data_IF_902891405920
#
_entry.id   IF_902891405920
#
_cell.length_a   1.000
_cell.length_b   1.000
_cell.length_c   1.000
_cell.angle_alpha   90.00
_cell.angle_beta   90.00
_cell.angle_gamma   90.00
#
_symmetry.space_group_name_H-M   'P 1'
#
loop_
_entity.id
_entity.type
_entity.pdbx_description
1 polymer ?
#
# COMPACT_ATOMS: atom_id res chain seq x y z
N UNK A 1 -34.70 -2.77 6.47
CA UNK A 1 -32.92 -3.80 6.53
C UNK A 1 -32.49 -2.52 7.01
N UNK A 2 -31.21 -2.31 8.02
CA UNK A 2 -30.38 -1.44 7.91
C UNK A 2 -29.14 -1.26 7.01
N UNK A 3 -29.18 -0.14 6.16
CA UNK A 3 -28.35 -0.18 5.14
C UNK A 3 -26.62 -0.57 5.64
N UNK A 4 -26.31 -1.45 5.04
CA UNK A 4 -24.52 -1.40 5.16
C UNK A 4 -23.51 -0.79 4.51
N UNK A 5 -22.44 -0.20 5.35
CA UNK A 5 -21.49 0.38 4.87
C UNK A 5 -20.80 0.16 3.92
N UNK A 6 -20.72 0.67 2.73
CA UNK A 6 -20.00 -0.02 1.36
C UNK A 6 -18.35 0.19 2.26
N UNK A 7 -17.62 -0.75 1.37
CA UNK A 7 -16.11 -1.09 2.11
C UNK A 7 -15.48 -1.08 0.46
N UNK A 8 -14.59 -0.69 0.17
CA UNK A 8 -14.11 -1.02 -1.11
C UNK A 8 -12.62 -0.82 -0.46
N UNK A 9 -11.73 -2.16 -0.88
CA UNK A 9 -10.51 -2.64 -0.72
C UNK A 9 -9.29 -2.05 -1.78
N UNK A 10 -8.68 -1.56 -1.40
CA UNK A 10 -7.21 -0.82 -2.05
C UNK A 10 -5.45 -1.59 -2.03
N UNK A 11 -5.43 -2.72 -3.20
CA UNK A 11 -4.50 -3.53 -3.02
C UNK A 11 -3.41 -2.72 -3.85
N UNK A 12 -2.74 -3.88 -4.44
CA UNK A 12 -1.26 -3.74 -5.22
C UNK A 12 -0.19 -3.79 -4.65
N UNK A 13 0.66 -4.49 -5.46
CA UNK A 13 2.29 -4.34 -4.90
C UNK A 13 3.05 -3.43 -4.27
N UNK A 14 4.08 -3.58 -3.46
CA UNK A 14 4.68 -2.69 -2.70
C UNK A 14 5.00 -1.56 -3.73
N UNK A 15 4.60 -0.08 -2.75
CA UNK A 15 5.07 1.27 -3.88
C UNK A 15 4.40 1.54 -4.83
N UNK A 16 3.51 0.79 -6.14
CA UNK A 16 2.39 0.75 -6.81
C UNK A 16 1.73 2.18 -6.80
N UNK A 17 1.46 3.27 -5.74
CA UNK A 17 0.95 4.23 -5.37
C UNK A 17 0.19 4.04 -4.50
N UNK A 18 -0.52 2.99 -3.99
CA UNK A 18 -1.93 2.61 -2.56
C UNK A 18 -2.06 4.11 -1.87
N UNK A 19 -1.25 4.72 -0.86
CA UNK A 19 -1.60 5.34 -0.36
C UNK A 19 -1.25 6.73 -0.71
N UNK A 20 -1.17 7.35 -2.45
CA UNK A 20 -1.11 8.36 -3.28
C UNK A 20 -2.45 8.28 -3.81
N UNK A 21 -3.09 7.00 -4.16
CA UNK A 21 -4.50 6.79 -4.29
C UNK A 21 -5.54 7.35 -3.25
N UNK A 22 -5.19 7.20 -1.84
CA UNK A 22 -5.48 7.12 -0.90
C UNK A 22 -5.85 8.86 -0.40
N UNK A 23 -4.22 9.49 -0.51
CA UNK A 23 -4.18 10.84 -0.53
C UNK A 23 -5.42 11.81 -2.03
N UNK A 24 -5.25 11.30 -2.82
CA UNK A 24 -6.65 11.75 -4.34
C UNK A 24 -8.06 11.42 -3.26
N UNK A 25 -8.15 9.91 -2.92
CA UNK A 25 -9.58 9.94 -2.87
C UNK A 25 -10.16 10.60 -1.98
N UNK A 26 -9.12 11.10 -0.75
CA UNK A 26 -9.47 12.08 0.38
C UNK A 26 -9.74 13.85 -0.21
N UNK A 27 -8.83 13.83 -0.64
CA UNK A 27 -8.75 15.47 -1.56
C UNK A 27 -10.07 15.39 -2.49
N UNK A 28 -10.23 14.48 -3.39
CA UNK A 28 -11.03 14.36 -4.13
C UNK A 28 -12.90 13.91 -3.74
N UNK A 29 -12.83 13.37 -2.83
CA UNK A 29 -14.28 13.16 -2.56
C UNK A 29 -14.72 14.13 -1.43
N UNK A 30 -16.67 14.06 -1.81
CA UNK A 30 -17.08 14.77 -0.91
C UNK A 30 -17.81 13.72 -0.02
N UNK A 31 -17.89 12.57 -0.04
CA UNK A 31 -18.25 11.50 1.07
C UNK A 31 -17.53 11.86 2.24
N UNK A 32 -18.40 11.33 3.35
CA UNK A 32 -17.64 10.93 4.55
C UNK A 32 -16.82 9.63 4.93
N UNK A 33 -15.65 9.57 5.02
CA UNK A 33 -14.42 8.59 4.74
C UNK A 33 -14.25 8.26 5.96
N UNK A 34 -14.23 6.90 6.26
CA UNK A 34 -13.60 6.26 7.04
C UNK A 34 -12.05 5.65 6.30
N UNK A 35 -11.27 5.70 6.97
CA UNK A 35 -9.38 4.78 6.35
C UNK A 35 -9.67 3.88 6.86
N UNK A 36 -8.89 2.70 7.00
CA UNK A 36 -8.22 1.22 7.69
C UNK A 36 -7.10 1.51 6.86
N UNK A 37 -5.91 1.76 7.48
CA UNK A 37 -4.99 1.56 7.13
C UNK A 37 -3.92 0.11 7.73
N UNK A 38 -3.30 -0.88 6.83
CA UNK A 38 -2.92 -1.60 7.57
C UNK A 38 -1.26 -1.78 6.70
N UNK A 39 -0.59 -1.14 8.01
CA UNK A 39 0.68 -0.76 7.35
C UNK A 39 1.67 -1.97 7.78
N UNK A 40 2.77 -2.73 6.57
CA UNK A 40 3.88 -3.48 7.09
C UNK A 40 5.28 -2.84 7.80
N UNK A 41 5.29 -2.20 9.75
CA UNK A 41 6.59 -2.10 9.65
C UNK A 41 6.05 -1.19 10.78
N UNK A 42 6.63 -1.13 11.83
CA UNK A 42 6.27 -0.50 13.08
C UNK A 42 6.13 1.05 13.33
N UNK A 43 6.40 1.24 12.70
CA UNK A 43 6.87 2.94 12.43
C UNK A 43 5.18 3.75 11.93
N UNK A 44 4.44 3.26 11.45
CA UNK A 44 3.10 4.01 11.05
C UNK A 44 2.66 4.96 10.32
N UNK A 45 4.06 5.26 9.23
CA UNK A 45 4.36 6.26 8.33
C UNK A 45 3.43 6.72 7.40
N UNK A 46 3.01 6.16 6.79
CA UNK A 46 1.72 6.48 6.22
C UNK A 46 0.60 7.66 6.70
N UNK A 47 0.18 6.70 7.90
CA UNK A 47 -0.70 7.75 8.76
C UNK A 47 -0.43 8.64 8.58
N UNK A 48 0.81 9.07 9.17
CA UNK A 48 0.82 10.85 9.59
C UNK A 48 0.75 11.27 7.81
N UNK A 49 1.01 10.85 6.95
CA UNK A 49 0.63 11.58 6.02
C UNK A 49 -0.89 11.60 5.24
N UNK A 50 -1.54 11.29 5.98
CA UNK A 50 -2.65 11.54 5.57
C UNK A 50 -3.59 12.32 6.12
N UNK A 51 -4.34 13.54 6.06
CA UNK A 51 -5.26 14.21 7.05
C UNK A 51 -5.82 15.00 5.67
N UNK A 52 -7.53 14.95 6.33
CA UNK A 52 -8.83 15.74 5.78
C UNK A 52 -9.24 16.06 6.67
N UNK A 53 -10.35 16.69 6.56
CA UNK A 53 -11.97 17.59 7.31
C UNK A 53 -12.72 16.52 7.40
N UNK A 54 -13.11 15.71 6.45
CA UNK A 54 -14.22 14.43 6.82
C UNK A 54 -13.72 13.08 6.59
N UNK A 55 -12.46 12.94 7.26
CA UNK A 55 -12.27 11.75 7.22
C UNK A 55 -11.79 10.96 8.40
N UNK A 56 -11.98 9.77 9.12
CA UNK A 56 -11.57 9.32 10.54
C UNK A 56 -10.41 8.25 9.93
N UNK A 57 -9.73 8.18 10.44
CA UNK A 57 -8.25 7.35 9.89
C UNK A 57 -8.17 6.37 11.29
N UNK A 58 -7.95 5.40 11.00
CA UNK A 58 -7.63 4.18 11.92
C UNK A 58 -6.70 3.25 11.31
N UNK A 59 -5.39 3.33 12.43
CA UNK A 59 -4.20 2.24 11.67
C UNK A 59 -4.09 1.44 12.78
N UNK A 60 -3.97 0.21 12.06
CA UNK A 60 -3.92 -1.40 12.64
C UNK A 60 -2.57 -1.44 13.55
N UNK A 61 -2.34 -1.77 14.29
CA UNK A 61 -1.06 -1.99 14.84
C UNK A 61 -0.59 -3.46 14.74
N UNK A 62 0.59 -3.95 14.13
CA UNK A 62 1.01 -5.33 14.47
C UNK A 62 1.40 -6.62 13.37
N UNK A 63 0.83 -5.49 12.41
CA UNK A 63 0.60 -7.33 10.97
C UNK A 63 -0.03 -6.90 9.94
N UNK A 64 -0.19 -8.23 8.84
CA UNK A 64 -1.00 -8.43 8.39
C UNK A 64 -2.37 -8.41 8.66
N UNK A 65 -3.48 -8.01 8.31
CA UNK A 65 -4.76 -8.39 8.24
C UNK A 65 -5.34 -9.56 7.95
N UNK A 66 -4.05 -10.01 7.45
CA UNK A 66 -5.17 -11.71 6.69
C UNK A 66 -4.45 -13.08 7.78
N UNK A 67 -3.99 -12.34 9.07
CA UNK A 67 -3.18 -14.05 9.16
C UNK A 67 -3.82 -14.25 10.80
N UNK A 68 -3.70 -13.22 11.63
CA UNK A 68 -3.70 -13.16 13.34
C UNK A 68 -4.93 -11.57 13.67
N UNK A 69 -5.26 -10.92 13.01
CA UNK A 69 -5.55 -9.96 13.60
C UNK A 69 -7.25 -9.45 12.67
N UNK A 70 -8.07 -10.44 11.99
CA UNK A 70 -9.08 -10.20 11.96
C UNK A 70 -9.86 -9.84 12.92
N UNK A 71 -10.34 -10.38 14.17
CA UNK A 71 -10.65 -9.55 15.16
C UNK A 71 -10.70 -8.19 15.31
N UNK A 72 -9.26 -8.01 15.51
CA UNK A 72 -9.11 -6.27 15.33
C UNK A 72 -9.80 -5.72 14.31
N UNK A 73 -9.43 -6.15 13.25
CA UNK A 73 -9.79 -5.20 11.74
C UNK A 73 -11.61 -4.94 12.52
N UNK A 74 -12.10 -6.03 12.46
CA UNK A 74 -13.35 -6.24 12.90
C UNK A 74 -14.11 -5.07 14.41
N UNK A 75 -13.46 -5.41 15.29
CA UNK A 75 -13.56 -4.27 16.48
C UNK A 75 -13.38 -2.86 15.72
N UNK A 76 -12.35 -2.50 14.74
CA UNK A 76 -12.08 -1.35 14.51
C UNK A 76 -13.08 -0.66 13.40
N UNK A 77 -13.46 -1.38 12.58
CA UNK A 77 -14.50 -1.56 11.81
C UNK A 77 -16.21 -1.10 12.29
N UNK A 78 -16.24 -1.80 13.22
CA UNK A 78 -17.45 -1.70 14.04
C UNK A 78 -17.52 -0.43 15.23
N UNK A 79 -16.16 -0.26 15.45
CA UNK A 79 -16.32 1.57 16.63
C UNK A 79 -16.36 2.33 15.21
N UNK A 80 -15.60 2.37 14.23
CA UNK A 80 -15.97 3.34 13.23
C UNK A 80 -17.04 3.66 12.77
N UNK A 81 -18.11 2.39 12.63
CA UNK A 81 -19.30 2.52 11.57
C UNK A 81 -20.45 3.28 13.13
N UNK A 82 -19.96 2.47 14.38
CA UNK A 82 -20.63 3.37 15.06
C UNK A 82 -20.65 4.67 15.79
N UNK A 83 -18.95 5.40 16.04
CA UNK A 83 -18.56 6.70 16.17
C UNK A 83 -18.58 7.73 15.49
N UNK A 84 -18.22 7.50 13.77
CA UNK A 84 -18.16 8.17 12.61
C UNK A 84 -19.60 8.16 11.50
N UNK A 85 -20.54 6.82 11.68
CA UNK A 85 -21.38 6.55 10.76
C UNK A 85 -20.87 7.11 9.60
N UNK A 86 -19.90 6.65 8.52
CA UNK A 86 -19.27 7.07 7.70
C UNK A 86 -20.22 6.18 5.99
N UNK A 87 -20.18 6.95 5.31
CA UNK A 87 -20.58 6.72 3.85
C UNK A 87 -20.19 5.51 2.79
N UNK A 88 -18.54 5.67 3.28
CA UNK A 88 -18.07 4.80 2.97
C UNK A 88 -16.61 4.36 3.45
N UNK A 89 -16.35 3.00 3.61
CA UNK A 89 -14.69 2.54 4.45
C UNK A 89 -14.40 2.18 2.46
N UNK A 90 -12.75 3.14 3.26
CA UNK A 90 -11.72 2.41 2.33
C UNK A 90 -10.50 1.87 3.37
N UNK A 91 -10.15 0.56 3.00
CA UNK A 91 -8.98 -0.30 3.66
C UNK A 91 -7.80 -0.20 2.35
N UNK A 92 -7.02 0.06 2.94
CA UNK A 92 -5.41 -0.20 2.62
C UNK A 92 -5.00 -1.48 2.96
N UNK A 93 -4.69 -1.91 2.14
CA UNK A 93 -4.16 -3.65 2.58
C UNK A 93 -2.24 -3.59 2.18
N UNK A 94 -1.63 -4.16 2.73
CA UNK A 94 -0.23 -4.26 2.71
C UNK A 94 -0.22 -4.77 1.06
N UNK A 95 0.92 -4.62 0.69
CA UNK A 95 1.48 -4.80 -0.46
C UNK A 95 1.51 -6.27 -0.71
N UNK A 96 1.37 -6.87 0.30
CA UNK A 96 2.02 -8.66 0.36
C UNK A 96 0.25 -9.19 0.53
N UNK A 97 -0.46 -8.44 1.16
CA UNK A 97 -2.02 -9.30 1.43
C UNK A 97 -2.62 -9.98 0.09
N UNK A 98 -3.46 -10.84 0.11
CA UNK A 98 -4.22 -11.73 -0.20
C UNK A 98 -5.31 -10.79 -0.34
N UNK A 99 -6.39 -9.86 -1.13
CA UNK A 99 -7.67 -9.12 -1.09
C UNK A 99 -8.59 -10.13 -1.11
N UNK A 100 -8.76 -11.31 -1.93
CA UNK A 100 -10.05 -12.32 -1.73
C UNK A 100 -9.78 -13.17 -0.52
N UNK A 101 -8.78 -13.25 0.61
CA UNK A 101 -9.19 -13.64 2.02
C UNK A 101 -10.04 -12.29 2.56
N UNK A 102 -9.22 -11.37 2.72
CA UNK A 102 -9.88 -9.83 3.52
C UNK A 102 -12.02 -10.29 3.10
N UNK A 103 -11.88 -10.54 1.46
CA UNK A 103 -13.43 -10.39 0.66
C UNK A 103 -14.07 -11.13 1.58
N UNK A 104 -13.38 -12.45 1.89
CA UNK A 104 -13.74 -13.46 2.22
C UNK A 104 -14.34 -13.44 3.53
N UNK A 105 -13.19 -12.87 4.14
CA UNK A 105 -13.30 -13.14 5.93
C UNK A 105 -14.68 -11.48 6.04
N UNK A 106 -14.75 -10.66 5.75
CA UNK A 106 -15.34 -9.17 5.66
C UNK A 106 -16.59 -9.86 5.18
N UNK A 107 -17.03 -10.40 4.07
CA UNK A 107 -18.49 -10.59 3.63
C UNK A 107 -19.17 -11.70 4.93
N UNK A 108 -18.01 -12.61 5.61
CA UNK A 108 -19.04 -13.86 6.55
C UNK A 108 -19.01 -12.83 8.25
N UNK A 109 -18.03 -12.25 8.66
CA UNK A 109 -18.15 -11.43 9.87
C UNK A 109 -18.72 -10.33 10.05
N UNK A 110 -18.75 -9.55 8.81
CA UNK A 110 -18.93 -8.01 9.32
C UNK A 110 -20.42 -8.08 8.99
N UNK A 111 -21.52 -7.64 9.44
CA UNK A 111 -23.08 -7.96 9.22
C UNK A 111 -22.98 -6.09 8.84
N UNK A 112 -22.53 -5.11 9.39
CA UNK A 112 -22.81 -4.22 9.34
C UNK A 112 -21.87 -3.10 7.85
N UNK A 113 -21.37 -4.20 7.08
CA UNK A 113 -20.75 -3.61 5.77
C UNK A 113 -21.10 -4.90 4.36
N UNK A 114 -20.90 -3.91 3.25
CA UNK A 114 -20.90 -4.26 2.70
C UNK A 114 -19.59 -4.39 1.26
N UNK A 115 -18.82 -5.26 0.67
CA UNK A 115 -17.95 -5.24 -0.36
C UNK A 115 -18.49 -4.13 -1.34
N UNK A 116 -17.81 -3.35 -1.76
CA UNK A 116 -18.27 -2.24 -2.51
C UNK A 116 -17.18 -2.26 -3.90
N UNK A 117 -16.22 -2.90 -3.51
CA UNK A 117 -14.86 -3.56 -4.93
C UNK A 117 -13.62 -3.85 -4.45
N UNK A 118 -12.68 -4.16 -4.93
CA UNK A 118 -11.41 -4.23 -5.10
C UNK A 118 -10.40 -3.46 -6.35
N UNK A 119 -9.95 -2.63 -5.68
CA UNK A 119 -9.14 -1.68 -6.83
C UNK A 119 -7.62 -1.93 -6.35
N UNK A 120 -7.11 -2.43 -7.35
CA UNK A 120 -5.86 -2.89 -7.25
C UNK A 120 -4.79 -2.06 -8.05
N UNK A 121 -3.75 -1.60 -7.57
CA UNK A 121 -2.93 -0.41 -8.23
C UNK A 121 -2.04 -0.98 -8.59
N UNK A 122 -0.94 -1.23 -9.78
CA UNK A 122 0.29 -1.51 -10.49
C UNK A 122 0.67 -0.89 -10.97
N UNK A 123 1.96 -0.79 -11.49
CA UNK A 123 3.02 0.18 -11.24
C UNK A 123 3.84 -0.13 -12.81
N UNK A 124 3.44 0.83 -13.76
CA UNK A 124 3.59 0.25 -15.04
C UNK A 124 5.07 0.19 -15.17
N UNK A 125 5.91 0.82 -14.32
CA UNK A 125 7.50 0.97 -14.69
C UNK A 125 8.01 -0.02 -14.04
N UNK A 126 7.37 -0.45 -13.01
CA UNK A 126 7.93 -1.51 -12.28
C UNK A 126 7.67 -3.04 -13.39
N UNK A 127 6.73 -3.06 -13.50
CA UNK A 127 6.24 -4.26 -14.83
C UNK A 127 6.84 -4.44 -16.00
N UNK A 128 7.84 -3.10 -16.46
CA UNK A 128 8.75 -3.75 -17.62
C UNK A 128 10.01 -3.79 -16.80
N UNK A 129 10.29 -3.41 -15.93
CA UNK A 129 12.28 -3.97 -15.23
C UNK A 129 11.63 -5.41 -14.88
N UNK A 130 10.52 -5.50 -14.00
CA UNK A 130 10.07 -6.91 -13.40
C UNK A 130 8.90 -7.73 -14.03
N UNK A 131 8.88 -8.07 -15.35
CA UNK A 131 7.94 -8.48 -15.69
C UNK A 131 7.06 -10.22 -15.74
N UNK A 132 8.08 -10.36 -14.80
CA UNK A 132 7.80 -11.98 -13.90
C UNK A 132 7.29 -11.47 -12.77
N UNK A 133 5.77 -11.22 -12.92
CA UNK A 133 5.09 -10.78 -11.53
C UNK A 133 4.37 -12.18 -10.57
N UNK A 134 5.11 -12.25 -9.05
CA UNK A 134 4.95 -12.78 -8.54
C UNK A 134 3.58 -13.28 -8.07
N UNK A 135 3.67 -14.20 -7.08
CA UNK A 135 2.24 -15.55 -7.36
C UNK A 135 1.41 -14.23 -7.03
N UNK A 136 1.81 -13.44 -5.30
CA UNK A 136 0.67 -12.49 -4.48
C UNK A 136 0.11 -11.11 -5.54
N UNK A 137 1.41 -10.86 -6.46
CA UNK A 137 0.50 -9.80 -7.42
C UNK A 137 -0.20 -10.45 -8.42
N UNK A 138 0.11 -11.60 -8.91
CA UNK A 138 -1.77 -12.51 -9.79
C UNK A 138 -2.72 -12.41 -8.96
N UNK A 139 -2.16 -12.68 -7.49
CA UNK A 139 -3.64 -13.16 -7.20
C UNK A 139 -4.03 -11.74 -6.83
N UNK A 140 -3.05 -10.56 -6.57
CA UNK A 140 -4.23 -9.01 -6.47
C UNK A 140 -4.29 -8.51 -7.62
N UNK A 141 -3.96 -8.79 -8.75
CA UNK A 141 -4.63 -8.72 -9.81
C UNK A 141 -6.09 -9.63 -10.52
N UNK A 142 -6.14 -10.73 -10.18
CA UNK A 142 -7.00 -11.53 -10.55
C UNK A 142 -8.32 -11.24 -10.02
N UNK A 143 -7.89 -11.04 -8.15
CA UNK A 143 -9.01 -10.22 -7.33
C UNK A 143 -9.92 -8.74 -7.42
N UNK A 144 -9.25 -8.31 -8.59
CA UNK A 144 -9.74 -6.59 -8.62
C UNK A 144 -10.47 -6.74 -9.79
N UNK A 145 -11.60 -6.04 -8.79
CA UNK A 145 -12.74 -5.17 -9.63
C UNK A 145 -12.33 -3.96 -10.73
N UNK A 146 -11.58 -3.33 -10.44
CA UNK A 146 -10.62 -2.08 -11.05
C UNK A 146 -9.20 -2.43 -11.23
N UNK A 147 -8.46 -2.55 -11.99
CA UNK A 147 -6.99 -2.13 -12.16
C UNK A 147 -6.41 -0.70 -12.53
N UNK A 148 -5.96 0.32 -12.00
CA UNK A 148 -4.91 1.33 -12.18
C UNK A 148 -3.89 0.59 -12.66
N UNK A 149 -3.77 1.36 -13.89
CA UNK A 149 -2.10 1.28 -14.35
C UNK A 149 -1.21 2.21 -13.49
N UNK A 150 -0.66 2.73 -13.17
CA UNK A 150 -0.23 4.03 -12.43
C UNK A 150 0.90 3.97 -12.99
N UNK A 151 1.67 5.30 -12.67
CA UNK A 151 2.95 5.68 -13.24
C UNK A 151 3.19 5.73 -14.84
N UNK A 152 1.79 5.91 -15.20
CA UNK A 152 2.09 5.86 -16.69
C UNK A 152 3.12 6.77 -17.59
N UNK A 153 3.53 7.59 -16.81
CA UNK A 153 4.79 9.16 -17.35
C UNK A 153 5.59 8.19 -17.26
N UNK A 154 5.88 7.29 -16.68
CA UNK A 154 7.56 6.72 -16.56
C UNK A 154 7.80 5.45 -18.26
N UNK A 155 6.49 5.69 -18.93
CA UNK A 155 6.41 4.78 -19.84
C UNK A 155 6.46 5.08 -20.99
N UNK A 156 6.96 4.69 -21.78
CA UNK A 156 6.40 4.96 -23.50
C UNK A 156 4.91 4.37 -23.63
N UNK A 157 4.25 5.03 -24.79
CA UNK A 157 2.89 4.32 -24.90
C UNK A 157 2.64 3.41 -25.71
N UNK A 158 3.66 3.18 -26.71
CA UNK A 158 3.46 1.41 -27.36
C UNK A 158 3.65 0.15 -26.12
N UNK A 159 4.49 0.72 -25.12
CA UNK A 159 4.51 0.02 -23.77
C UNK A 159 3.60 -0.54 -23.08
N UNK A 160 2.67 1.12 -22.69
CA UNK A 160 1.52 1.26 -22.12
C UNK A 160 0.30 0.26 -22.57
N UNK A 161 0.60 -0.10 -23.69
CA UNK A 161 -0.35 -0.39 -24.90
C UNK A 161 -0.56 -2.21 -24.35
N UNK A 162 0.71 -2.65 -24.29
CA UNK A 162 1.39 -4.02 -24.06
C UNK A 162 1.05 -4.66 -22.38
N UNK A 163 1.19 -3.54 -21.71
CA UNK A 163 1.05 -3.63 -20.30
C UNK A 163 -0.61 -3.75 -19.76
N UNK A 164 -1.54 -2.82 -20.39
CA UNK A 164 -2.92 -3.49 -20.50
C UNK A 164 -3.30 -4.51 -20.80
N UNK A 165 -2.66 -5.14 -21.69
CA UNK A 165 -3.37 -6.16 -22.40
C UNK A 165 -2.64 -7.11 -21.54
N UNK A 166 -1.41 -7.39 -20.88
CA UNK A 166 -1.14 -8.01 -19.87
C UNK A 166 -1.85 -8.80 -19.03
N UNK A 167 -2.71 -7.13 -18.36
CA UNK A 167 -3.20 -7.42 -17.13
C UNK A 167 -4.78 -7.34 -17.58
N UNK A 168 -5.27 -7.44 -18.62
CA UNK A 168 -6.74 -7.54 -19.32
C UNK A 168 -6.45 -9.36 -19.89
N UNK A 169 -5.42 -10.00 -20.00
CA UNK A 169 -5.32 -11.16 -19.77
C UNK A 169 -5.34 -11.89 -18.76
N UNK A 170 -4.30 -11.66 -17.54
CA UNK A 170 -4.64 -12.14 -16.36
C UNK A 170 -6.25 -11.91 -15.72
N UNK A 171 -6.94 -10.34 -15.86
CA UNK A 171 -8.08 -10.24 -15.19
C UNK A 171 -9.54 -9.82 -16.56
N UNK A 172 -9.77 -10.62 -17.18
CA UNK A 172 -10.87 -10.04 -18.48
C UNK A 172 -11.67 -9.42 -18.09
N UNK A 173 -12.23 -9.42 -16.61
CA UNK A 173 -13.26 -8.71 -15.86
C UNK A 173 -13.18 -7.48 -15.30
N UNK A 174 -11.82 -6.80 -15.32
CA UNK A 174 -11.71 -5.79 -14.46
C UNK A 174 -11.15 -4.88 -15.58
N UNK A 175 -11.62 -3.36 -15.78
CA UNK A 175 -11.32 -2.46 -16.48
C UNK A 175 -9.89 -2.05 -16.15
N UNK A 176 -9.06 -1.99 -16.99
CA UNK A 176 -7.54 -1.45 -16.50
C UNK A 176 -7.23 0.34 -17.07
N UNK A 177 -7.59 1.02 -16.38
CA UNK A 177 -7.43 2.57 -16.18
C UNK A 177 -6.25 3.02 -16.19
N UNK A 178 -5.37 3.51 -17.15
CA UNK A 178 -4.07 3.88 -17.15
C UNK A 178 -4.59 5.33 -16.37
N UNK A 179 -2.96 5.69 -15.48
CA UNK A 179 -2.71 6.84 -14.37
C UNK A 179 -1.89 7.30 -14.33
N UNK A 180 -1.22 8.77 -13.86
CA UNK A 180 -0.59 8.95 -13.33
C UNK A 180 -0.91 9.88 -11.93
N UNK A 181 0.27 9.04 -10.99
CA UNK A 181 -0.11 9.74 -10.07
C UNK A 181 -1.41 9.49 -9.25
N UNK A 182 -2.05 7.99 -9.55
CA UNK A 182 -3.88 7.73 -9.10
C UNK A 182 -4.44 8.52 -9.24
N UNK A 183 -4.11 9.47 -10.46
CA UNK A 183 -5.21 10.43 -10.54
C UNK A 183 -6.37 9.50 -10.98
N UNK A 184 -7.35 9.76 -10.53
CA UNK A 184 -8.82 9.60 -11.34
C UNK A 184 -9.90 9.66 -10.75
N UNK A 185 -11.36 10.13 -11.78
CA UNK A 185 -12.54 10.37 -10.79
C UNK A 185 -12.48 8.97 -9.43
N UNK A 186 -13.17 10.04 -8.47
CA UNK A 186 -13.30 9.48 -7.32
C UNK A 186 -14.31 8.27 -7.81
N UNK A 187 -15.28 8.81 -8.05
CA UNK A 187 -16.68 8.06 -8.90
C UNK A 187 -16.74 6.54 -9.30
N UNK A 188 -15.30 6.40 -10.06
CA UNK A 188 -15.16 4.84 -10.57
C UNK A 188 -14.44 4.24 -9.52
N UNK A 189 -13.65 4.80 -8.37
CA UNK A 189 -13.81 3.59 -7.34
C UNK A 189 -14.61 3.35 -6.44
N UNK A 190 -15.66 3.53 -6.18
CA UNK A 190 -16.69 3.18 -5.70
C UNK A 190 -17.92 2.51 -6.04
N UNK A 191 -18.57 1.98 -5.86
CA UNK A 191 -19.65 0.84 -6.24
C UNK A 191 -19.29 -0.33 -7.45
N UNK A 192 -18.18 -0.59 -7.39
CA UNK A 192 -17.95 -1.46 -8.47
C UNK A 192 -17.39 -3.12 -8.47
N UNK A 193 -18.04 -3.50 -7.29
CA UNK A 193 -18.07 -5.43 -7.17
C UNK A 193 -19.53 -5.45 -8.13
N UNK A 194 -18.50 -6.71 -8.69
CA UNK A 194 -18.97 -7.13 -9.76
C UNK A 194 -20.02 -8.87 -9.43
N UNK A 195 -19.97 -8.50 -7.98
CA UNK A 195 -20.28 -9.92 -7.44
C UNK A 195 -20.11 -10.92 -7.24
N UNK A 196 -18.77 -11.65 -7.57
CA UNK A 196 -17.78 -12.13 -7.27
C UNK A 196 -17.89 -12.85 -5.78
N UNK A 197 -18.46 -14.45 -5.86
CA UNK A 197 -17.87 -14.80 -4.47
C UNK A 197 -16.45 -14.92 -4.44
N UNK A 198 -15.74 -14.65 -3.48
CA UNK A 198 -14.78 -15.40 -3.16
C UNK A 198 -14.95 -16.91 -3.09
N UNK A 199 -13.70 -17.57 -3.68
CA UNK A 199 -13.90 -18.86 -3.12
C UNK A 199 -12.84 -19.22 -2.07
N UNK A 200 -12.83 -20.53 -0.95
CA UNK A 200 -12.27 -19.88 0.64
C UNK A 200 -10.86 -20.45 -0.27
N UNK A 201 -9.25 -19.37 -0.39
CA UNK A 201 -7.94 -19.43 -0.21
C UNK A 201 -7.41 -20.31 0.75
N UNK A 202 -7.12 -21.70 0.30
CA UNK A 202 -5.85 -21.92 1.54
C UNK A 202 -4.88 -21.40 1.87
N UNK A 203 -4.22 -20.01 2.98
CA UNK A 203 -3.53 -19.32 3.39
C UNK A 203 -2.22 -20.63 2.83
N UNK A 204 -1.68 -20.29 1.60
CA UNK A 204 -0.03 -21.10 1.81
C UNK A 204 0.98 -19.60 2.41
N UNK A 205 0.97 -19.74 3.58
CA UNK A 205 1.95 -18.86 4.33
C UNK A 205 3.41 -19.42 4.54
N UNK A 206 4.07 -19.22 3.27
CA UNK A 206 5.22 -18.42 3.46
C UNK A 206 5.37 -16.65 3.21
N UNK A 207 5.76 -16.24 4.24
CA UNK A 207 5.87 -14.65 3.63
C UNK A 207 6.81 -14.61 2.62
N UNK A 208 6.54 -14.49 1.70
CA UNK A 208 7.21 -13.63 0.17
C UNK A 208 7.95 -12.57 0.72
N UNK A 209 7.83 -11.60 1.62
CA UNK A 209 8.45 -10.81 2.13
C UNK A 209 8.38 -10.82 3.74
N UNK A 210 9.57 -9.95 3.88
CA UNK A 210 10.27 -9.51 5.10
C UNK A 210 10.63 -8.37 5.35
N UNK A 211 10.39 -8.30 6.66
CA UNK A 211 10.76 -6.51 6.92
C UNK A 211 11.52 -6.19 8.24
N UNK A 212 12.46 -5.38 8.26
CA UNK A 212 13.04 -4.66 9.78
C UNK A 212 13.36 -3.53 9.76
N UNK A 213 13.00 -2.83 10.70
CA UNK A 213 13.14 -1.81 11.14
C UNK A 213 14.21 -0.98 11.77
N UNK A 214 14.94 0.03 10.92
CA UNK A 214 16.17 1.13 11.83
C UNK A 214 15.48 1.99 12.01
N UNK A 215 16.30 2.62 13.39
CA UNK A 215 15.99 3.91 14.30
C UNK A 215 17.45 4.33 14.15
N UNK A 216 17.68 6.10 13.97
CA UNK A 216 19.02 6.26 14.90
C UNK A 216 18.69 7.27 15.40
N UNK A 217 19.98 7.38 16.19
CA UNK A 217 20.65 7.96 17.63
C UNK A 217 20.20 9.64 17.40
N UNK A 218 21.11 9.79 15.88
CA UNK A 218 21.92 10.99 15.42
C UNK A 218 21.02 11.39 14.15
N UNK A 219 21.89 12.64 13.54
CA UNK A 219 21.45 13.13 12.57
C UNK A 219 21.79 12.33 11.10
N UNK A 220 21.48 12.19 9.64
CA UNK A 220 21.95 11.35 9.14
C UNK A 220 22.74 12.07 8.20
N UNK A 221 24.61 12.26 7.62
CA UNK A 221 25.41 12.81 6.67
C UNK A 221 23.99 12.41 5.42
N UNK A 222 23.51 14.13 4.76
CA UNK A 222 22.97 13.47 3.56
C UNK A 222 23.78 13.13 2.60
N UNK A 223 24.80 13.08 1.86
CA UNK A 223 25.67 13.14 1.35
C UNK A 223 26.03 10.92 1.02
N UNK A 224 25.95 10.81 2.34
CA UNK A 224 26.28 9.28 2.87
C UNK A 224 25.23 8.68 2.83
N UNK A 225 24.15 9.45 3.15
CA UNK A 225 22.65 8.31 3.00
C UNK A 225 21.85 8.13 1.50
N UNK A 226 22.37 9.53 0.65
CA UNK A 226 22.32 9.55 -0.78
C UNK A 226 22.76 8.10 -1.97
N UNK A 227 23.83 8.17 -1.21
CA UNK A 227 24.82 7.05 -2.23
C UNK A 227 24.64 5.60 -1.19
N UNK A 228 24.06 5.64 -0.08
CA UNK A 228 23.48 4.54 0.45
C UNK A 228 22.54 3.93 -0.22
N UNK A 229 21.29 4.77 -0.68
CA UNK A 229 19.50 4.49 -1.15
C UNK A 229 20.07 4.49 -2.45
N UNK A 230 21.17 4.81 -3.28
CA UNK A 230 21.88 4.39 -4.97
C UNK A 230 22.15 2.90 -4.62
N UNK A 231 23.24 2.94 -3.37
CA UNK A 231 23.21 1.39 -3.51
C UNK A 231 22.95 0.48 -2.54
N UNK A 232 21.42 0.77 -2.42
CA UNK A 232 20.65 -0.23 -2.05
C UNK A 232 20.64 -1.76 -2.70
N UNK A 233 20.96 -3.29 -1.79
CA UNK A 233 20.34 -4.80 -2.57
C UNK A 233 19.07 -4.26 -3.09
N UNK A 234 19.44 -4.90 -4.50
CA UNK A 234 18.28 -5.23 -5.44
C UNK A 234 17.09 -6.35 -4.66
N UNK A 235 17.19 -6.91 -3.72
CA UNK A 235 16.19 -7.82 -2.62
C UNK A 235 15.66 -6.74 -2.11
N UNK A 236 16.07 -5.53 -1.61
CA UNK A 236 15.04 -4.28 -1.11
C UNK A 236 13.67 -3.70 -2.12
N UNK A 237 13.05 -4.52 -1.77
CA UNK A 237 11.47 -3.74 -2.92
C UNK A 237 11.33 -2.40 -2.24
N UNK A 238 11.15 -2.47 -0.79
CA UNK A 238 10.76 -0.72 -0.60
C UNK A 238 11.58 -0.50 0.90
N UNK A 239 11.54 0.94 0.67
CA UNK A 239 12.34 1.30 2.14
C UNK A 239 11.52 2.64 2.37
N UNK A 240 10.91 3.01 3.39
CA UNK A 240 10.19 4.36 3.47
C UNK A 240 10.84 4.49 5.18
N UNK A 241 10.11 5.93 5.65
CA UNK A 241 10.25 6.09 6.96
C UNK A 241 11.05 7.58 6.49
N UNK A 242 11.65 7.96 7.83
CA UNK A 242 11.48 9.81 8.32
C UNK A 242 13.38 9.86 8.24
N UNK A 243 14.03 10.84 7.49
CA UNK A 243 15.42 10.77 7.82
C UNK A 243 15.46 11.88 8.12
N UNK A 244 16.52 12.32 9.67
CA UNK A 244 16.84 13.54 9.81
C UNK A 244 18.20 14.16 9.07
N UNK A 245 18.23 15.16 8.86
CA UNK A 245 19.73 15.97 8.01
C UNK A 245 20.12 16.77 8.87
N UNK A 246 20.89 17.63 9.01
CA UNK A 246 21.86 19.18 9.60
C UNK A 246 20.52 20.20 9.21
N UNK A 247 20.22 19.99 7.70
CA UNK A 247 19.26 21.06 7.07
C UNK A 247 17.56 20.50 7.21
N UNK A 248 17.48 19.78 7.63
CA UNK A 248 15.97 19.34 8.48
C UNK A 248 15.61 18.02 8.07
N UNK A 249 14.03 17.62 7.95
CA UNK A 249 13.58 16.10 8.45
C UNK A 249 12.92 15.82 7.16
N UNK A 250 13.12 14.95 6.57
CA UNK A 250 12.38 14.11 5.02
C UNK A 250 11.97 13.14 5.39
N UNK A 251 10.82 12.77 4.63
CA UNK A 251 10.13 11.61 4.37
C UNK A 251 11.16 10.82 3.08
N UNK A 252 11.91 9.64 3.51
CA UNK A 252 12.22 9.12 2.60
C UNK A 252 11.37 7.74 1.78
N UNK A 253 11.91 7.99 0.57
CA UNK A 253 10.79 6.64 -0.10
C UNK A 253 11.69 6.02 -1.49
N UNK A 254 11.68 4.84 -0.92
CA UNK A 254 12.35 4.01 -2.03
C UNK A 254 11.80 2.97 -2.51
N UNK A 255 11.70 2.71 -4.13
CA UNK A 255 10.44 1.52 -4.47
C UNK A 255 11.35 0.75 -5.32
N UNK A 256 12.11 -0.04 -5.51
CA UNK A 256 12.86 -0.82 -6.89
C UNK A 256 13.58 -0.44 -7.29
N UNK A 257 14.58 0.66 -6.84
CA UNK A 257 16.11 1.16 -7.26
C UNK A 257 15.69 2.61 -7.45
N UNK A 258 14.39 3.13 -7.11
CA UNK A 258 14.14 4.53 -7.36
C UNK A 258 13.61 4.95 -5.78
N UNK A 259 14.44 6.47 -5.40
CA UNK A 259 14.21 6.76 -4.46
C UNK A 259 14.16 8.38 -4.48
N UNK A 260 13.20 9.25 -3.14
CA UNK A 260 13.02 10.60 -3.46
C UNK A 260 12.88 10.77 -1.62
N UNK A 261 13.59 11.79 -1.68
CA UNK A 261 13.07 12.95 -0.64
C UNK A 261 12.25 13.68 -0.14
N UNK A 262 11.18 13.96 0.39
CA UNK A 262 10.29 15.10 0.29
C UNK A 262 10.54 15.62 2.19
N UNK A 263 10.58 17.10 1.85
CA UNK A 263 10.61 18.28 3.06
C UNK A 263 9.51 17.43 4.13
N UNK A 264 9.60 17.43 5.37
CA UNK A 264 8.90 16.92 6.19
C UNK A 264 8.67 17.85 7.63
N UNK A 265 7.83 18.16 8.29
CA UNK A 265 7.94 18.19 9.56
C UNK A 265 8.89 17.37 10.78
N UNK A 266 9.11 18.06 11.91
CA UNK A 266 10.01 17.50 12.56
C UNK A 266 9.67 16.14 12.95
N UNK A 267 10.73 15.13 12.85
CA UNK A 267 10.22 13.64 13.64
C UNK A 267 11.94 13.40 13.19
N UNK A 268 11.88 12.21 14.26
CA UNK A 268 13.25 11.26 14.49
C UNK A 268 13.71 10.33 13.02
N UNK A 269 14.61 9.85 13.09
CA UNK A 269 15.11 9.21 11.89
C UNK A 269 14.54 7.42 12.45
N UNK A 270 13.80 7.49 11.82
CA UNK A 270 13.28 5.83 11.79
C UNK A 270 13.06 5.26 10.12
N UNK A 271 13.61 4.01 9.95
CA UNK A 271 12.84 3.72 8.49
C UNK A 271 12.88 2.43 8.49
N UNK A 272 11.57 1.59 7.85
CA UNK A 272 11.65 0.31 7.59
C UNK A 272 11.53 -0.06 6.28
N UNK A 273 12.37 -1.68 6.14
CA UNK A 273 12.50 -2.31 4.87
C UNK A 273 12.49 -3.43 4.38
N UNK A 274 11.27 -3.60 3.28
CA UNK A 274 10.93 -4.62 3.38
C UNK A 274 11.41 -5.21 1.34
N UNK A 275 11.78 -6.55 1.94
CA UNK A 275 12.34 -7.24 0.80
C UNK A 275 12.41 -8.86 1.06
N UNK A 276 12.75 -9.59 0.08
CA UNK A 276 13.23 -10.96 0.10
C UNK A 276 14.35 -11.56 0.72
N UNK A 277 14.30 -12.44 1.94
CA UNK A 277 15.48 -12.90 2.51
C UNK A 277 16.36 -11.74 3.11
N UNK A 278 15.36 -10.23 3.47
CA UNK A 278 16.34 -9.50 3.78
C UNK A 278 16.78 -9.42 5.44
N UNK A 279 15.97 -9.93 6.01
CA UNK A 279 16.23 -10.12 7.32
C UNK A 279 18.30 -11.16 7.27
N UNK A 280 18.34 -11.69 6.48
CA UNK A 280 19.67 -12.05 6.72
C UNK A 280 20.63 -10.81 5.77
N UNK A 281 20.34 -9.86 5.52
CA UNK A 281 20.58 -8.40 4.88
C UNK A 281 20.88 -7.49 5.89
N UNK A 282 19.76 -7.54 7.02
CA UNK A 282 20.24 -6.60 7.75
C UNK A 282 21.25 -5.89 8.30
N UNK A 283 22.02 -6.87 8.82
CA UNK A 283 23.33 -6.86 9.44
C UNK A 283 24.23 -5.51 8.83
N UNK A 284 24.34 -5.81 7.74
CA UNK A 284 24.87 -5.10 6.01
C UNK A 284 24.04 -3.53 6.47
N UNK A 285 22.87 -3.74 6.00
CA UNK A 285 22.24 -2.48 5.70
C UNK A 285 21.92 -1.69 7.06
N UNK A 286 21.92 -1.98 7.94
CA UNK A 286 22.16 -1.57 9.35
C UNK A 286 23.84 -1.20 9.17
N UNK A 287 24.70 -1.37 9.10
CA UNK A 287 25.86 -0.96 9.09
C UNK A 287 26.37 -0.31 8.64
N UNK A 288 25.57 -0.21 7.18
CA UNK A 288 25.53 1.03 6.21
C UNK A 288 25.42 2.33 6.79
N UNK A 289 24.05 2.38 7.49
CA UNK A 289 23.48 3.20 7.86
C UNK A 289 23.85 3.90 8.93
N UNK A 290 24.56 3.28 9.96
CA UNK A 290 25.12 3.55 10.92
C UNK A 290 26.27 4.38 10.66
N UNK A 291 27.02 4.03 9.93
CA UNK A 291 28.33 4.74 9.16
C UNK A 291 27.52 6.20 8.37
N UNK A 292 26.50 6.69 8.17
CA UNK A 292 26.44 7.99 7.81
C UNK A 292 25.44 8.90 8.93
N UNK A 293 25.74 8.35 10.65
CA UNK A 293 25.12 8.74 11.30
C UNK A 293 26.45 9.85 11.87
N UNK A 294 26.00 10.78 12.41
CA UNK A 294 26.85 12.19 12.65
C UNK A 294 26.64 12.75 14.17
#
# INVERSE_FOLDING_TARGET
MATQTPLTLISGPLGSGKTTLLRHIIESSLLRLALVINEFGELGIDGRLIQGKNVQLTELDGGCVCCSLIGEFEAAVAEIIETAAPQAIVVETTGVAEPEALVFDVSETLSGVRIDGVVTVMDADAMIRFPDLGQTTRMQVTAADLLLLNKCDLVPEDQRALLQAALRKLNPRAPVIPTRYCRVESALLFGIHQGHKPEPVHHIHQPEYESFTYRARWAMQRDCFERFAEGLDPDVYRAKGFVRFADGTYLFNYVNGRWELEPLLEAETGLVFIGRGIRAKEPQIVGLLKACEV
#
